data_IF_603124000125
#
_entry.id   IF_603124000125
#
_cell.length_a   1.000
_cell.length_b   1.000
_cell.length_c   1.000
_cell.angle_alpha   90.00
_cell.angle_beta   90.00
_cell.angle_gamma   90.00
#
_symmetry.space_group_name_H-M   'P 1'
#
loop_
_entity.id
_entity.type
_entity.pdbx_description
1 polymer ?
#
# COMPACT_ATOMS: atom_id res chain seq x y z
N UNK A 1 -30.57 -0.95 -41.99
CA UNK A 1 -29.31 -1.72 -41.85
C UNK A 1 -27.94 -0.81 -41.76
N UNK A 2 -27.23 -0.05 -42.35
CA UNK A 2 -26.45 0.73 -41.99
C UNK A 2 -25.94 1.08 -40.43
N UNK A 3 -26.95 1.84 -39.61
CA UNK A 3 -27.21 2.48 -38.72
C UNK A 3 -27.71 1.42 -37.45
N UNK A 4 -28.05 0.59 -37.84
CA UNK A 4 -27.97 -1.00 -36.79
C UNK A 4 -26.94 -1.40 -36.91
N UNK A 5 -26.20 -1.87 -37.69
CA UNK A 5 -24.93 -2.52 -37.83
C UNK A 5 -23.71 -1.49 -37.08
N UNK A 6 -23.80 0.02 -37.33
CA UNK A 6 -22.69 0.87 -36.70
C UNK A 6 -23.21 0.56 -35.24
N UNK A 7 -24.40 0.88 -34.54
CA UNK A 7 -24.80 0.66 -33.44
C UNK A 7 -24.36 -1.20 -32.22
N UNK A 8 -24.56 -1.78 -33.08
CA UNK A 8 -23.96 -3.68 -32.81
C UNK A 8 -22.30 -3.38 -32.84
N UNK A 9 -21.57 -2.69 -33.73
CA UNK A 9 -19.95 -2.19 -33.52
C UNK A 9 -19.64 -1.71 -32.19
N UNK A 10 -20.29 -0.26 -32.11
CA UNK A 10 -20.24 0.31 -30.90
C UNK A 10 -20.28 -0.55 -29.09
N UNK A 11 -21.88 -1.35 -29.29
CA UNK A 11 -21.50 -2.09 -28.35
C UNK A 11 -20.75 -3.02 -28.16
N UNK A 12 -20.23 -3.60 -29.10
CA UNK A 12 -18.85 -4.24 -28.79
C UNK A 12 -17.78 -3.85 -28.54
N UNK A 13 -17.35 -2.37 -29.16
CA UNK A 13 -16.35 -2.10 -28.57
C UNK A 13 -16.33 -1.85 -27.44
N UNK A 14 -17.70 -1.54 -26.94
CA UNK A 14 -17.16 -0.98 -25.47
C UNK A 14 -17.41 -2.00 -24.41
N UNK A 15 -18.15 -3.28 -24.43
CA UNK A 15 -17.83 -4.82 -24.16
C UNK A 15 -16.43 -5.33 -24.03
N UNK A 16 -16.15 -4.72 -25.37
CA UNK A 16 -14.40 -5.48 -25.17
C UNK A 16 -13.71 -4.38 -24.64
N UNK A 17 -13.95 -2.86 -24.36
CA UNK A 17 -13.22 -2.59 -23.90
C UNK A 17 -12.84 -2.25 -22.27
N UNK A 18 -14.51 -2.51 -21.74
CA UNK A 18 -14.45 -2.78 -20.48
C UNK A 18 -13.92 -4.55 -20.39
N UNK A 19 -14.09 -5.53 -20.67
CA UNK A 19 -13.36 -6.83 -20.43
C UNK A 19 -12.19 -6.83 -20.52
N UNK A 20 -10.98 -6.43 -21.37
CA UNK A 20 -9.87 -5.88 -21.67
C UNK A 20 -9.35 -4.67 -20.08
N UNK A 21 -9.92 -3.79 -19.54
CA UNK A 21 -9.88 -3.05 -18.64
C UNK A 21 -9.85 -3.98 -17.50
N UNK A 22 -10.89 -4.83 -17.22
CA UNK A 22 -11.03 -5.75 -16.22
C UNK A 22 -9.89 -6.68 -16.34
N UNK A 23 -9.89 -7.20 -16.76
CA UNK A 23 -8.96 -8.39 -17.28
C UNK A 23 -7.41 -7.59 -17.06
N UNK A 24 -6.85 -6.50 -17.55
CA UNK A 24 -5.80 -5.64 -17.16
C UNK A 24 -5.93 -5.19 -16.04
N UNK A 25 -7.10 -4.79 -15.20
CA UNK A 25 -6.90 -4.39 -13.45
C UNK A 25 -6.56 -5.91 -13.30
N UNK A 26 -6.96 -7.20 -13.34
CA UNK A 26 -6.45 -8.36 -12.95
C UNK A 26 -5.48 -9.06 -13.05
N UNK A 27 -4.58 -8.22 -13.84
CA UNK A 27 -3.02 -8.58 -14.08
C UNK A 27 -2.15 -7.90 -13.59
N UNK A 28 -2.46 -7.04 -12.64
CA UNK A 28 -1.61 -6.23 -11.74
C UNK A 28 -1.89 -7.74 -10.14
N UNK A 29 -1.12 -8.38 -10.32
CA UNK A 29 -0.89 -9.55 -9.39
C UNK A 29 -0.56 -8.77 -8.03
N UNK A 30 -1.70 -8.73 -7.25
CA UNK A 30 -1.40 -8.19 -5.79
C UNK A 30 -1.22 -9.19 -4.90
N UNK A 31 0.06 -9.31 -4.20
CA UNK A 31 0.22 -9.85 -3.04
C UNK A 31 -0.22 -9.41 -1.22
N UNK A 32 -1.05 -10.52 -0.66
CA UNK A 32 -1.36 -10.29 0.55
C UNK A 32 -0.40 -10.76 1.25
N UNK A 33 0.13 -10.06 2.51
CA UNK A 33 0.84 -10.15 3.78
C UNK A 33 0.29 -9.63 4.69
N UNK A 34 0.49 -10.56 5.93
CA UNK A 34 -0.40 -10.39 7.37
C UNK A 34 0.99 -10.47 8.26
N UNK A 35 0.45 -9.53 9.43
CA UNK A 35 1.80 -9.30 10.01
C UNK A 35 1.42 -9.49 11.68
N UNK A 36 1.22 -10.41 12.30
CA UNK A 36 0.76 -10.19 13.78
C UNK A 36 1.82 -9.16 14.50
N UNK A 37 2.04 -8.41 15.15
CA UNK A 37 2.50 -7.23 16.11
C UNK A 37 1.71 -7.38 17.69
N UNK A 38 2.91 -7.65 17.99
CA UNK A 38 2.84 -8.12 19.75
C UNK A 38 2.94 -6.33 20.26
N UNK A 39 1.92 -6.03 21.36
CA UNK A 39 2.12 -5.19 22.19
C UNK A 39 1.92 -5.12 23.77
N UNK A 40 2.27 -4.96 24.85
CA UNK A 40 2.05 -6.17 25.93
C UNK A 40 1.59 -7.44 25.81
N UNK A 41 0.45 -7.95 26.19
CA UNK A 41 -0.57 -8.88 26.22
C UNK A 41 -1.96 -8.99 24.88
N UNK A 42 -1.59 -8.16 24.02
CA UNK A 42 -2.60 -8.15 23.00
C UNK A 42 -1.57 -8.41 21.43
N UNK A 43 -2.19 -9.05 20.41
CA UNK A 43 -1.76 -9.25 19.38
C UNK A 43 -3.11 -8.61 18.30
N UNK A 44 -2.06 -7.92 17.50
CA UNK A 44 -2.37 -7.06 16.18
C UNK A 44 -1.80 -7.45 15.20
N UNK A 45 -3.26 -7.42 14.24
CA UNK A 45 -3.09 -8.04 12.78
C UNK A 45 -2.95 -6.44 11.92
N UNK A 46 -1.77 -6.28 10.94
CA UNK A 46 -1.55 -5.20 10.15
C UNK A 46 -1.26 -6.40 8.84
N UNK A 47 -2.46 -6.02 7.92
CA UNK A 47 -2.27 -6.28 6.29
C UNK A 47 -1.16 -5.70 5.74
N UNK A 48 -0.75 -6.08 4.72
CA UNK A 48 0.21 -5.25 3.27
C UNK A 48 -0.46 -5.93 2.31
N UNK A 49 -1.18 -5.45 1.55
CA UNK A 49 -1.46 -5.76 0.16
C UNK A 49 -0.63 -5.17 -0.69
N UNK A 50 -0.05 -5.66 -1.90
CA UNK A 50 0.70 -4.52 -2.82
C UNK A 50 0.92 -5.10 -4.04
N UNK A 51 1.41 -5.03 -5.26
CA UNK A 51 1.80 -5.14 -6.27
C UNK A 51 3.07 -5.63 -6.29
N UNK A 52 4.02 -5.30 -5.25
CA UNK A 52 5.24 -5.50 -4.98
C UNK A 52 5.50 -7.32 -4.95
N UNK A 53 6.47 -7.54 -6.38
CA UNK A 53 6.79 -9.35 -6.63
C UNK A 53 8.37 -9.44 -6.60
N UNK A 54 8.86 -8.90 -5.58
CA UNK A 54 10.28 -9.34 -5.44
C UNK A 54 10.49 -10.51 -4.35
N UNK A 55 11.98 -11.38 -4.40
CA UNK A 55 12.49 -12.51 -4.20
C UNK A 55 12.10 -12.48 -2.48
N UNK A 56 11.55 -11.50 -2.04
CA UNK A 56 11.19 -11.16 -0.19
C UNK A 56 10.40 -10.12 0.06
N UNK A 57 9.65 -10.80 0.51
CA UNK A 57 8.42 -10.24 1.06
C UNK A 57 8.74 -9.10 1.54
N UNK A 58 7.69 -8.00 2.30
CA UNK A 58 8.09 -6.76 3.03
C UNK A 58 8.36 -7.32 4.19
N UNK A 59 8.63 -6.62 5.52
CA UNK A 59 8.41 -6.77 6.50
C UNK A 59 7.85 -5.34 7.52
N UNK A 60 7.00 -5.69 8.19
CA UNK A 60 6.35 -4.75 9.26
C UNK A 60 6.60 -4.89 10.20
N UNK A 61 7.33 -3.54 11.21
CA UNK A 61 8.09 -4.02 12.28
C UNK A 61 7.03 -2.90 13.78
N UNK A 62 6.87 -3.08 14.51
CA UNK A 62 6.36 -1.80 15.80
C UNK A 62 7.68 -1.37 16.18
N UNK A 63 7.82 0.13 15.99
CA UNK A 63 8.74 1.20 16.67
C UNK A 63 8.11 1.71 18.22
N UNK A 64 8.93 1.87 18.92
CA UNK A 64 8.27 2.54 20.33
C UNK A 64 7.34 1.83 20.80
N UNK A 65 7.39 0.87 20.87
CA UNK A 65 6.54 -0.24 21.80
C UNK A 65 6.38 0.35 23.48
N UNK A 66 7.33 0.71 23.60
CA UNK A 66 7.75 1.46 24.93
C UNK A 66 7.15 3.16 25.55
N UNK A 67 7.26 3.95 24.16
CA UNK A 67 6.80 5.02 24.76
C UNK A 67 4.85 4.82 23.92
N UNK A 68 3.84 4.86 24.76
CA UNK A 68 2.95 5.17 24.92
C UNK A 68 2.40 6.22 24.07
N UNK A 69 3.25 7.25 24.06
CA UNK A 69 2.40 8.58 23.34
C UNK A 69 2.98 9.00 21.61
N UNK A 70 3.49 7.62 21.63
CA UNK A 70 4.61 7.46 20.14
C UNK A 70 4.53 6.57 19.79
N UNK A 71 3.17 5.71 18.93
CA UNK A 71 3.64 4.27 18.29
C UNK A 71 3.37 4.77 17.15
N UNK A 72 4.38 4.05 16.57
CA UNK A 72 5.13 3.70 14.61
C UNK A 72 4.91 2.04 14.36
N UNK A 73 4.27 2.27 13.00
CA UNK A 73 4.94 0.94 11.71
C UNK A 73 5.71 1.10 11.12
N UNK A 74 6.70 0.63 11.24
CA UNK A 74 7.45 0.72 9.82
C UNK A 74 7.43 -0.08 9.30
N UNK A 75 7.62 0.01 8.01
CA UNK A 75 7.74 -1.01 6.60
C UNK A 75 8.59 -1.28 6.14
N UNK A 76 9.58 -2.18 5.97
CA UNK A 76 10.57 -2.36 5.59
C UNK A 76 10.59 -3.46 3.82
N UNK A 77 11.38 -3.06 3.10
CA UNK A 77 10.41 -3.66 1.96
C UNK A 77 12.49 -3.86 1.48
N UNK A 78 13.41 -4.87 0.88
CA UNK A 78 14.16 -5.31 0.16
C UNK A 78 13.86 -4.90 -1.62
N UNK A 79 14.72 -4.32 -1.92
CA UNK A 79 14.90 -4.02 -3.48
C UNK A 79 15.10 -5.73 -4.29
N UNK A 80 14.47 -5.51 -5.17
CA UNK A 80 14.36 -6.29 -6.26
C UNK A 80 15.82 -6.72 -6.44
N UNK A 81 16.92 -7.70 -7.11
CA UNK A 81 18.26 -8.25 -6.85
C UNK A 81 17.41 -8.34 -8.95
N UNK A 82 17.34 -7.57 -9.52
CA UNK A 82 17.21 -8.04 -11.01
C UNK A 82 18.29 -7.44 -12.21
N UNK A 83 18.47 -8.18 -13.28
CA UNK A 83 19.51 -7.68 -14.46
C UNK A 83 19.03 -6.70 -15.77
N UNK A 84 16.93 -6.32 -15.30
CA UNK A 84 16.61 -5.35 -16.29
C UNK A 84 16.64 -3.97 -16.07
N UNK A 85 16.33 -3.18 -16.85
CA UNK A 85 16.61 -1.68 -16.37
C UNK A 85 15.35 -1.04 -16.45
N UNK A 86 14.82 -0.34 -15.31
CA UNK A 86 13.80 0.41 -15.65
C UNK A 86 12.87 1.09 -14.30
N UNK A 87 11.92 1.83 -14.26
CA UNK A 87 11.24 2.10 -13.23
C UNK A 87 9.71 1.33 -13.04
N UNK A 88 9.50 1.12 -11.53
CA UNK A 88 7.87 0.07 -11.87
C UNK A 88 7.58 1.00 -10.49
N UNK A 89 6.05 0.99 -10.74
CA UNK A 89 5.57 1.75 -9.95
C UNK A 89 4.81 0.65 -8.67
N UNK A 90 5.58 0.91 -7.24
CA UNK A 90 4.96 -0.19 -6.28
C UNK A 90 3.80 0.42 -5.70
N UNK A 91 3.16 -0.33 -5.67
CA UNK A 91 1.34 0.60 -4.69
C UNK A 91 1.48 -0.10 -3.58
N UNK A 92 1.76 -0.12 -2.33
CA UNK A 92 1.03 -0.31 -0.92
C UNK A 92 -0.21 0.06 -0.53
N UNK A 93 -0.87 -0.96 0.18
CA UNK A 93 -2.18 -0.91 1.05
C UNK A 93 -2.01 -1.35 2.06
N UNK A 94 -1.75 -0.17 3.52
CA UNK A 94 -1.69 -1.08 4.47
C UNK A 94 -2.75 -0.96 5.56
N UNK A 95 -3.57 -1.86 6.24
CA UNK A 95 -4.53 -1.76 7.14
C UNK A 95 -3.70 -1.86 8.55
N UNK A 96 -4.41 -1.20 9.52
CA UNK A 96 -3.74 -0.94 10.62
C UNK A 96 -4.77 -1.32 11.71
N UNK A 97 -5.19 -1.81 12.70
CA UNK A 97 -6.08 -1.73 13.85
C UNK A 97 -5.92 -0.01 14.52
N UNK A 98 -7.14 0.54 14.80
CA UNK A 98 -6.78 1.67 15.15
C UNK A 98 -6.11 1.87 17.01
N UNK A 99 -6.99 0.98 17.70
CA UNK A 99 -6.57 0.70 18.58
C UNK A 99 -4.93 -0.02 19.01
N UNK A 100 -3.96 -0.26 17.80
CA UNK A 100 -2.57 -0.50 17.78
C UNK A 100 -2.27 1.18 17.56
N UNK A 101 -2.94 1.68 16.09
CA UNK A 101 -2.30 3.16 15.95
C UNK A 101 -3.31 4.25 15.54
N UNK A 102 -3.29 5.09 16.48
CA UNK A 102 -4.83 5.69 16.30
C UNK A 102 -4.03 7.81 16.10
N UNK A 103 -5.33 8.12 15.96
CA UNK A 103 -4.73 9.65 16.02
C UNK A 103 -4.81 10.18 14.80
N UNK A 104 -3.80 11.23 14.35
CA UNK A 104 -3.37 12.04 13.09
C UNK A 104 -2.37 10.69 12.87
N UNK A 105 -2.53 10.45 11.40
CA UNK A 105 -1.52 9.41 10.39
C UNK A 105 -1.30 10.15 9.75
N UNK A 106 0.34 9.82 10.01
CA UNK A 106 1.12 11.06 8.66
C UNK A 106 1.94 9.39 8.28
N UNK A 107 2.71 9.83 7.26
CA UNK A 107 3.58 8.74 6.69
C UNK A 107 5.01 9.62 6.77
N UNK A 108 6.27 8.54 6.92
CA UNK A 108 7.38 9.57 6.51
C UNK A 108 7.92 8.33 5.38
N UNK A 109 8.65 8.72 4.22
CA UNK A 109 9.41 8.20 3.79
C UNK A 109 10.55 8.62 3.89
N UNK A 110 11.62 7.48 4.20
CA UNK A 110 13.01 7.62 4.18
C UNK A 110 13.30 9.03 5.55
N UNK A 111 13.54 10.02 5.34
CA UNK A 111 13.48 11.14 6.31
C UNK A 111 12.93 12.17 6.24
N UNK A 112 11.29 12.12 5.56
CA UNK A 112 10.91 13.04 5.10
C UNK A 112 9.11 13.57 5.15
N UNK A 113 8.53 13.52 6.06
CA UNK A 113 7.27 13.63 6.01
C UNK A 113 6.61 13.44 4.26
N UNK A 114 5.97 12.85 4.35
CA UNK A 114 5.11 12.24 3.00
C UNK A 114 3.92 13.87 3.23
N UNK A 115 3.38 14.73 2.06
CA UNK A 115 2.37 15.89 2.12
C UNK A 115 1.44 14.68 1.90
N UNK A 116 -0.09 15.04 2.35
CA UNK A 116 -1.25 14.20 2.62
C UNK A 116 -1.73 14.16 1.15
N UNK A 117 -1.63 14.68 -0.24
CA UNK A 117 -2.17 14.34 -1.07
C UNK A 117 -0.83 13.47 -1.74
N UNK A 118 -0.06 12.67 -1.12
CA UNK A 118 1.05 11.86 -1.80
C UNK A 118 0.27 10.52 -1.22
N UNK A 119 -1.26 10.45 -0.39
CA UNK A 119 -1.38 9.46 -0.04
C UNK A 119 -2.95 9.62 0.32
N UNK A 120 -3.83 7.87 -0.13
CA UNK A 120 -4.84 7.92 0.67
C UNK A 120 -4.83 7.35 1.86
N UNK A 121 -5.80 8.05 2.90
CA UNK A 121 -6.20 7.12 4.34
C UNK A 121 -7.13 7.36 4.77
N UNK A 122 -7.87 5.84 4.67
CA UNK A 122 -8.90 5.98 4.76
C UNK A 122 -9.10 5.42 6.13
N UNK A 123 -10.15 5.98 7.13
CA UNK A 123 -10.81 5.52 8.47
C UNK A 123 -12.12 4.88 8.75
N UNK A 124 -12.01 3.46 8.74
CA UNK A 124 -13.25 2.98 8.91
C UNK A 124 -14.23 2.87 10.59
N UNK A 125 -13.43 3.21 11.35
CA UNK A 125 -13.71 3.25 13.17
C UNK A 125 -12.77 2.30 13.87
N UNK A 126 -12.57 1.28 13.13
CA UNK A 126 -11.63 0.41 13.54
C UNK A 126 -10.58 -0.08 12.66
N UNK A 127 -10.01 0.56 11.73
CA UNK A 127 -8.89 0.35 11.06
C UNK A 127 -9.09 1.38 10.01
N UNK A 128 -7.34 1.78 10.11
CA UNK A 128 -6.86 3.00 9.40
C UNK A 128 -6.08 1.82 8.47
N UNK A 129 -6.34 2.54 7.02
CA UNK A 129 -6.03 2.07 5.56
C UNK A 129 -5.33 3.30 4.38
N UNK A 130 -4.15 2.86 4.89
CA UNK A 130 -3.06 4.23 4.35
C UNK A 130 -2.79 3.61 2.64
N UNK A 131 -2.83 3.88 1.77
CA UNK A 131 -2.82 3.94 0.43
C UNK A 131 -1.83 4.31 -0.32
N UNK A 132 -0.41 3.77 -0.95
CA UNK A 132 0.71 4.84 -1.74
C UNK A 132 0.96 4.55 -2.63
N UNK A 133 1.78 5.00 -3.92
CA UNK A 133 1.83 4.37 -5.29
C UNK A 133 3.66 5.35 -4.76
N UNK A 134 4.57 4.88 -4.76
CA UNK A 134 5.53 4.90 -5.69
C UNK A 134 6.61 4.33 -6.56
N UNK A 135 7.57 5.46 -7.41
CA UNK A 135 8.07 4.95 -8.62
C UNK A 135 9.23 4.59 -7.59
N UNK A 136 9.77 2.87 -8.15
CA UNK A 136 10.74 2.29 -7.55
C UNK A 136 11.61 2.16 -8.08
N UNK A 137 13.19 3.11 -8.59
CA UNK A 137 14.30 2.44 -9.31
C UNK A 137 15.14 1.38 -9.35
N UNK A 138 14.78 0.76 -10.34
CA UNK A 138 15.80 -0.78 -10.08
C UNK A 138 17.51 -0.70 -9.96
N UNK A 139 18.43 0.10 -9.28
CA UNK A 139 19.75 0.24 -8.84
C UNK A 139 19.98 0.77 -7.27
N UNK A 140 18.53 1.08 -7.25
CA UNK A 140 18.72 0.86 -5.52
C UNK A 140 19.31 -0.03 -4.58
N UNK A 141 20.34 -0.68 -4.29
CA UNK A 141 20.09 -1.74 -3.43
C UNK A 141 20.00 -1.19 -1.90
N UNK A 142 19.56 -0.22 -2.13
CA UNK A 142 18.93 0.21 -0.71
C UNK A 142 17.54 -0.13 -0.43
N UNK A 143 17.52 -0.50 1.11
CA UNK A 143 16.30 -0.79 1.77
C UNK A 143 15.16 0.17 1.47
N UNK A 144 14.20 0.15 1.01
CA UNK A 144 13.30 1.20 1.19
C UNK A 144 12.17 0.83 2.30
N UNK A 145 12.04 2.44 3.10
CA UNK A 145 11.41 2.00 4.03
C UNK A 145 10.36 3.00 4.42
N UNK A 146 9.28 2.97 4.97
CA UNK A 146 8.36 3.52 5.35
C UNK A 146 7.87 3.39 6.76
N UNK A 147 7.75 4.59 7.69
CA UNK A 147 7.25 5.03 8.78
C UNK A 147 5.60 5.43 8.88
N UNK A 148 4.66 4.97 9.78
CA UNK A 148 3.62 5.52 9.62
C UNK A 148 3.54 5.72 11.09
N UNK A 149 3.54 6.98 11.22
CA UNK A 149 3.27 7.58 12.57
C UNK A 149 1.86 7.53 12.93
N UNK A 150 1.19 7.28 13.95
CA UNK A 150 -0.01 7.90 14.67
C UNK A 150 0.12 8.61 16.02
N UNK A 151 -0.04 10.14 16.15
CA UNK A 151 -0.02 10.75 17.05
C UNK A 151 -0.95 10.90 17.92
N UNK A 152 -1.39 10.85 18.92
CA UNK A 152 -2.50 10.78 20.11
C UNK A 152 -3.37 12.21 18.82
N UNK A 153 -5.05 11.77 18.90
CA UNK A 153 -5.33 12.33 18.14
C UNK A 153 -6.30 13.55 19.17
N UNK A 154 -6.20 14.47 19.55
CA UNK A 154 -7.49 15.53 19.95
C UNK A 154 -8.47 15.13 20.34
N UNK A 155 -9.25 14.33 20.87
CA UNK A 155 -10.75 14.35 20.77
C UNK A 155 -11.12 15.38 20.77
#
# INVERSE_FOLDING_TARGET
MKRKIIVVLAIFLVAISLTVGIFLANLEKTNLFTYPLSVRDKTYIVTVETNWNAERSPSVTLLNSSEPSRHSIELHFLGKTVKDIGWENITYTITIPTDLLWGNISLIHKYYQVDPEGYTLINNGTHNSLKMTFEYEYHFSGIGYFEILGTEGAW
#
